data_IF_110823696607
#
_entry.id   IF_110823696607
#
_cell.length_a   1.000
_cell.length_b   1.000
_cell.length_c   1.000
_cell.angle_alpha   90.00
_cell.angle_beta   90.00
_cell.angle_gamma   90.00
#
_symmetry.space_group_name_H-M   'P 1'
#
loop_
_entity.id
_entity.type
_entity.pdbx_description
1 polymer ?
#
# COMPACT_ATOMS: atom_id res chain seq x y z
N UNK A 1 -10.16 -11.40 -0.56
CA UNK A 1 -9.43 -10.68 -0.77
C UNK A 1 -7.98 -10.79 -0.71
N UNK A 2 -7.07 -9.94 -1.71
CA UNK A 2 -5.50 -10.83 -1.37
C UNK A 2 -4.57 -9.47 -1.42
N UNK A 3 -4.96 -8.40 -0.81
CA UNK A 3 -3.48 -7.20 -0.94
C UNK A 3 -1.83 -8.14 -0.95
N UNK A 4 -1.27 -7.98 -2.21
CA UNK A 4 -0.37 -8.26 -2.84
C UNK A 4 0.46 -7.22 -2.20
N UNK A 5 1.57 -7.34 -1.44
CA UNK A 5 2.53 -5.94 -1.72
C UNK A 5 4.02 -6.37 -2.80
N UNK A 6 4.37 -5.42 -3.63
CA UNK A 6 5.56 -6.35 -4.71
C UNK A 6 6.53 -4.91 -3.96
N UNK A 7 7.96 -4.82 -3.97
CA UNK A 7 8.97 -4.30 -3.99
C UNK A 7 9.66 -4.46 -5.58
N UNK A 8 10.59 -3.47 -5.67
CA UNK A 8 11.55 -3.56 -6.85
C UNK A 8 12.35 -4.75 -6.65
N UNK A 9 12.79 -4.73 -5.53
CA UNK A 9 13.62 -6.55 -4.89
C UNK A 9 12.72 -7.24 -4.96
N UNK A 10 11.65 -7.74 -5.09
CA UNK A 10 10.78 -9.01 -5.34
C UNK A 10 9.83 -8.92 -4.65
N UNK A 11 9.00 -10.01 -4.15
CA UNK A 11 7.85 -10.11 -2.87
C UNK A 11 8.16 -9.65 -1.75
N UNK A 12 6.89 -8.91 -1.33
CA UNK A 12 7.00 -8.56 0.27
C UNK A 12 6.27 -9.44 0.95
N UNK A 13 4.90 -9.18 0.96
CA UNK A 13 3.83 -10.17 1.49
C UNK A 13 2.99 -10.29 0.95
N UNK A 14 1.90 -10.99 1.30
CA UNK A 14 0.50 -11.29 0.95
C UNK A 14 -0.20 -11.10 2.48
N UNK A 15 -1.44 -10.52 2.20
CA UNK A 15 -2.42 -9.78 3.73
C UNK A 15 -3.57 -10.38 3.46
N UNK A 16 -4.02 -11.78 3.90
CA UNK A 16 -5.10 -12.31 3.59
C UNK A 16 -6.64 -11.76 4.33
N UNK A 17 -7.23 -11.03 3.47
CA UNK A 17 -8.83 -10.93 4.27
C UNK A 17 -9.69 -11.80 4.36
N UNK A 18 -10.05 -11.94 5.53
CA UNK A 18 -10.89 -13.26 6.01
C UNK A 18 -12.33 -13.15 4.69
N UNK A 19 -12.68 -14.42 4.87
CA UNK A 19 -13.82 -14.69 4.13
C UNK A 19 -14.89 -13.89 3.60
N UNK A 20 -15.34 -13.27 3.12
CA UNK A 20 -16.92 -12.69 3.00
C UNK A 20 -16.77 -11.49 3.93
N UNK A 21 -15.56 -10.57 4.37
CA UNK A 21 -15.08 -9.53 4.75
C UNK A 21 -15.20 -8.31 3.44
N UNK A 22 -15.42 -7.41 3.89
CA UNK A 22 -14.61 -6.29 2.88
C UNK A 22 -13.96 -5.74 3.73
N UNK A 23 -12.85 -4.65 2.86
CA UNK A 23 -12.05 -3.82 2.35
C UNK A 23 -12.45 -2.17 3.39
N UNK A 24 -12.33 -2.27 4.21
CA UNK A 24 -13.00 -1.16 4.65
C UNK A 24 -11.46 0.17 5.36
N UNK A 25 -11.32 1.79 5.24
CA UNK A 25 -10.67 2.27 5.45
C UNK A 25 -9.21 1.64 6.91
N UNK A 26 -9.89 1.11 7.50
CA UNK A 26 -9.92 0.81 9.10
C UNK A 26 -8.50 -0.45 8.73
N UNK A 27 -9.38 -1.50 8.50
CA UNK A 27 -9.04 -2.61 8.07
C UNK A 27 -7.75 -2.34 7.02
N UNK A 28 -7.83 -1.52 5.80
CA UNK A 28 -6.75 -1.28 5.13
C UNK A 28 -5.20 -0.72 6.24
N UNK A 29 -5.61 0.10 6.84
CA UNK A 29 -4.60 0.86 7.31
C UNK A 29 -4.18 -0.03 8.84
N UNK A 30 -4.86 -0.58 9.66
CA UNK A 30 -4.70 -0.87 10.41
C UNK A 30 -3.84 -2.33 10.68
N UNK A 31 -4.70 -3.29 9.67
CA UNK A 31 -4.18 -4.95 9.66
C UNK A 31 -3.55 -4.75 8.44
N UNK A 32 -3.83 -4.20 6.65
CA UNK A 32 -2.77 -4.31 5.77
C UNK A 32 -1.44 -3.69 5.65
N UNK A 33 -1.66 -2.32 5.46
CA UNK A 33 -0.89 -1.40 5.45
C UNK A 33 0.21 -1.58 6.72
N UNK A 34 -0.13 -1.40 8.17
CA UNK A 34 1.01 -1.45 9.05
C UNK A 34 1.63 -2.79 8.96
N UNK A 35 1.34 -3.91 8.65
CA UNK A 35 1.81 -5.54 8.72
C UNK A 35 2.80 -5.79 7.53
N UNK A 36 2.06 -4.93 6.23
CA UNK A 36 2.97 -4.36 4.58
C UNK A 36 4.56 -3.79 5.46
N UNK A 37 4.05 -3.19 5.75
CA UNK A 37 5.88 -1.71 6.25
C UNK A 37 6.87 -2.43 7.08
N UNK A 38 5.91 -3.39 8.52
CA UNK A 38 6.85 -3.63 9.47
C UNK A 38 8.34 -4.31 8.90
N UNK A 39 7.92 -5.24 7.79
CA UNK A 39 9.18 -5.97 7.37
C UNK A 39 10.41 -4.99 6.53
N UNK A 40 9.69 -3.89 5.98
CA UNK A 40 10.55 -3.03 5.19
C UNK A 40 11.29 -1.65 5.93
N UNK A 41 10.40 -1.46 7.32
CA UNK A 41 10.87 -0.94 8.43
C UNK A 41 11.99 -1.66 9.00
N UNK A 42 12.42 -2.76 9.44
CA UNK A 42 13.35 -3.67 9.87
C UNK A 42 14.46 -3.38 8.98
N UNK A 43 14.62 -2.50 7.29
CA UNK A 43 15.43 -3.13 6.49
C UNK A 43 15.95 -1.71 5.72
N UNK A 44 15.19 -0.38 6.05
CA UNK A 44 15.38 0.65 5.59
C UNK A 44 14.37 1.41 6.31
N UNK A 45 14.37 2.99 6.42
CA UNK A 45 13.54 3.84 6.62
C UNK A 45 12.19 4.27 5.52
N UNK A 46 10.99 4.28 6.32
CA UNK A 46 9.95 4.24 5.52
C UNK A 46 9.74 5.67 4.92
N UNK A 47 10.47 6.77 5.33
CA UNK A 47 10.69 8.02 4.81
C UNK A 47 11.69 7.98 3.26
N UNK A 48 12.29 6.90 3.03
CA UNK A 48 12.54 7.03 1.61
C UNK A 48 11.15 5.85 0.56
N UNK A 49 10.42 5.65 1.25
CA UNK A 49 9.58 4.89 0.61
C UNK A 49 8.26 5.69 -0.17
N UNK A 50 8.11 4.78 -1.19
CA UNK A 50 7.25 5.36 -2.28
C UNK A 50 6.20 4.13 -3.07
N UNK A 51 4.77 4.13 -2.12
CA UNK A 51 3.70 3.74 -2.33
C UNK A 51 3.12 4.00 -3.63
N UNK A 52 2.68 3.34 -4.78
CA UNK A 52 1.56 2.77 -5.62
C UNK A 52 0.87 2.29 -5.39
N UNK A 53 -0.83 3.07 -5.45
CA UNK A 53 -2.05 2.10 -5.27
C UNK A 53 -2.90 2.79 -6.04
N UNK A 54 -3.87 1.75 -6.36
CA UNK A 54 -5.20 2.35 -6.69
C UNK A 54 -6.32 2.93 -6.10
N UNK A 55 -6.80 3.92 -6.83
CA UNK A 55 -7.78 4.97 -6.25
C UNK A 55 -8.87 4.45 -5.48
N UNK A 56 -9.18 2.93 -5.02
CA UNK A 56 -9.92 2.77 -4.24
C UNK A 56 -10.49 3.75 -2.96
N UNK A 57 -12.05 3.73 -2.32
CA UNK A 57 -12.35 5.18 -1.33
C UNK A 57 -11.34 3.97 0.08
N UNK A 58 -11.32 3.17 0.50
CA UNK A 58 -10.28 2.61 1.53
C UNK A 58 -9.07 2.97 1.47
N UNK A 59 -8.31 3.62 0.26
CA UNK A 59 -6.71 3.83 -0.01
C UNK A 59 -6.95 4.83 -0.02
N UNK A 60 -7.87 5.94 -0.03
CA UNK A 60 -8.08 7.33 -0.23
C UNK A 60 -8.51 7.98 1.01
N UNK A 61 -9.30 7.07 2.00
CA UNK A 61 -9.77 7.51 3.10
C UNK A 61 -8.89 8.44 4.07
N UNK A 62 -9.64 9.54 4.72
CA UNK A 62 -8.45 10.27 5.18
C UNK A 62 -7.95 9.39 6.46
N UNK A 63 -8.05 8.02 7.18
CA UNK A 63 -7.37 7.62 7.89
C UNK A 63 -6.29 6.71 7.26
N UNK A 64 -6.36 6.46 6.18
CA UNK A 64 -5.32 6.15 5.12
C UNK A 64 -4.27 7.02 4.96
N UNK A 65 -4.73 8.33 4.54
CA UNK A 65 -3.87 9.38 3.84
C UNK A 65 -2.82 9.92 5.45
N UNK A 66 -3.83 9.89 6.43
CA UNK A 66 -2.45 10.23 7.41
C UNK A 66 -1.88 9.50 7.99
N UNK A 67 -2.51 8.24 8.16
CA UNK A 67 -1.25 7.15 8.72
C UNK A 67 0.20 6.73 7.28
N UNK A 68 -0.57 7.29 5.94
CA UNK A 68 0.83 7.32 5.39
C UNK A 68 1.87 9.09 5.71
N UNK A 69 0.94 9.78 5.65
CA UNK A 69 1.95 10.98 6.27
C UNK A 69 2.46 10.57 7.80
N UNK A 70 1.92 10.09 8.82
CA UNK A 70 2.67 10.44 9.66
C UNK A 70 3.64 9.03 9.69
N UNK A 71 3.33 8.03 8.77
CA UNK A 71 5.16 7.37 8.41
C UNK A 71 6.18 7.91 7.35
N UNK A 72 6.01 9.42 7.62
CA UNK A 72 6.49 10.00 5.97
C UNK A 72 6.58 9.07 4.82
N UNK A 73 5.79 7.77 3.99
CA UNK A 73 5.59 7.26 3.45
C UNK A 73 5.11 8.74 2.05
N UNK A 74 5.63 8.18 0.80
CA UNK A 74 5.41 9.09 -0.15
C UNK A 74 4.43 8.22 -0.81
N UNK A 75 3.32 9.07 -1.18
CA UNK A 75 1.87 8.36 -2.48
C UNK A 75 2.42 9.27 -3.56
N UNK A 76 2.70 7.78 -4.22
CA UNK A 76 2.58 8.13 -5.91
C UNK A 76 0.83 8.61 -6.27
N UNK A 77 1.10 9.69 -6.89
CA UNK A 77 -0.53 9.56 -8.15
C UNK A 77 -0.85 8.44 -8.96
N UNK A 78 -2.14 8.43 -8.84
CA UNK A 78 -2.31 7.00 -9.76
C UNK A 78 -3.63 7.81 -10.65
N UNK A 79 -3.79 8.27 -12.24
CA UNK A 79 -5.01 8.39 -12.45
C UNK A 79 -6.29 7.08 -12.66
N UNK A 80 -7.27 8.38 -12.58
CA UNK A 80 -8.63 7.64 -12.49
C UNK A 80 -8.91 6.26 -13.66
N UNK A 81 -9.03 4.92 -13.45
CA UNK A 81 -9.47 3.97 -14.61
C UNK A 81 -8.39 3.69 -15.23
N UNK A 82 -7.04 3.74 -14.74
CA UNK A 82 -5.93 3.29 -15.81
C UNK A 82 -5.54 1.75 -14.86
N UNK A 83 -5.85 0.57 -15.41
CA UNK A 83 -5.30 -0.37 -15.14
C UNK A 83 -4.26 -0.81 -15.52
N UNK A 84 -3.86 -0.32 -16.65
CA UNK A 84 -2.54 -0.50 -17.63
C UNK A 84 -1.16 -0.34 -16.75
N UNK A 85 -1.53 1.23 -15.99
CA UNK A 85 0.03 1.69 -15.54
C UNK A 85 0.02 0.73 -13.67
N UNK A 86 -1.22 0.17 -13.10
CA UNK A 86 -0.62 -0.86 -11.96
C UNK A 86 -1.34 -2.17 -12.43
N UNK A 87 -0.42 -3.03 -11.52
CA UNK A 87 -0.15 -3.83 -11.49
C UNK A 87 -1.62 -4.95 -11.10
N UNK A 88 -2.89 -4.16 -10.47
CA UNK A 88 -3.84 -4.85 -10.64
C UNK A 88 -5.05 -4.47 -9.04
N UNK A 89 -6.21 -4.06 -9.44
CA UNK A 89 -6.74 -3.55 -8.26
C UNK A 89 -6.60 -4.00 -6.93
N UNK A 90 -5.91 -4.90 -6.84
CA UNK A 90 -5.45 -5.73 -5.30
C UNK A 90 -4.01 -5.39 -5.00
N UNK A 91 -2.85 -5.34 -5.74
CA UNK A 91 -1.67 -5.32 -5.51
C UNK A 91 -0.58 -3.78 -5.37
N UNK A 92 0.03 -3.65 -4.00
CA UNK A 92 0.42 -2.21 -4.07
C UNK A 92 1.74 -2.26 -4.20
N UNK A 93 2.45 -1.44 -4.76
CA UNK A 93 3.50 -1.72 -5.51
C UNK A 93 4.38 -0.84 -4.31
N UNK A 94 5.62 -0.99 -3.97
CA UNK A 94 6.39 -0.42 -2.69
C UNK A 94 7.88 0.44 -3.83
N UNK A 95 8.20 1.43 -3.88
CA UNK A 95 9.64 1.98 -4.44
C UNK A 95 9.84 2.62 -4.04
N UNK A 96 11.80 2.14 -3.63
CA UNK A 96 12.77 3.57 -3.43
C UNK A 96 12.69 4.56 -3.57
N UNK A 97 13.12 5.89 -3.16
CA UNK A 97 12.84 7.07 -3.85
C UNK A 97 14.10 6.82 -5.07
N UNK A 98 13.39 7.49 -5.96
CA UNK A 98 14.52 7.42 -6.98
C UNK A 98 15.40 8.96 -6.81
N UNK A 99 17.10 8.38 -6.68
CA UNK A 99 17.64 9.50 -6.34
C UNK A 99 18.33 10.57 -7.67
#
# INVERSE_FOLDING_TARGET
MFPIFFMKSGFNTIIPLENGKTVTAKWYTDECLSNALKPVEKRRHLNDLIIHHGNALARKATQTMEYLNAQRVKLMGHPTYSPDIYPGRISTVVNDRIR
#
